data_IF_215108331569
#
_entry.id   IF_215108331569
#
_cell.length_a   1.000
_cell.length_b   1.000
_cell.length_c   1.000
_cell.angle_alpha   90.00
_cell.angle_beta   90.00
_cell.angle_gamma   90.00
#
_symmetry.space_group_name_H-M   'P 1'
#
loop_
_entity.id
_entity.type
_entity.pdbx_description
1 polymer ?
#
# COMPACT_ATOMS: atom_id res chain seq x y z
N UNK A 1 -30.21 -1.00 13.78
CA UNK A 1 -29.28 -2.12 14.54
C UNK A 1 -29.56 -3.65 13.75
N UNK A 2 -29.19 -4.50 12.87
CA UNK A 2 -29.21 -5.31 12.24
C UNK A 2 -29.77 -6.73 13.11
N UNK A 3 -30.40 -7.62 12.37
CA UNK A 3 -30.68 -9.00 13.54
C UNK A 3 -29.42 -9.61 13.63
N UNK A 4 -28.50 -9.70 12.82
CA UNK A 4 -27.53 -10.10 13.15
C UNK A 4 -26.63 -9.74 14.46
N UNK A 5 -26.93 -8.15 14.63
CA UNK A 5 -25.68 -7.34 15.69
C UNK A 5 -25.97 -7.70 17.01
N UNK A 6 -27.65 -8.32 17.02
CA UNK A 6 -28.76 -8.51 18.16
C UNK A 6 -28.17 -10.22 18.88
N UNK A 7 -28.18 -10.94 17.67
CA UNK A 7 -27.42 -12.47 17.89
C UNK A 7 -26.19 -12.34 18.29
N UNK A 8 -24.96 -11.53 17.61
CA UNK A 8 -23.85 -11.63 17.78
C UNK A 8 -23.29 -10.98 19.48
N UNK A 9 -24.33 -10.17 19.69
CA UNK A 9 -24.24 -9.45 21.57
C UNK A 9 -24.61 -10.66 22.13
N UNK A 10 -25.77 -11.74 21.70
CA UNK A 10 -25.92 -12.52 22.99
C UNK A 10 -24.68 -14.09 22.98
N UNK A 11 -23.69 -13.85 21.77
CA UNK A 11 -22.61 -14.74 22.07
C UNK A 11 -21.55 -14.19 22.30
N UNK A 12 -21.13 -13.13 22.81
CA UNK A 12 -20.29 -12.27 23.44
C UNK A 12 -19.22 -11.80 22.80
N UNK A 13 -19.20 -12.10 22.11
CA UNK A 13 -18.22 -11.83 20.42
C UNK A 13 -18.81 -10.78 19.51
N UNK A 14 -18.10 -9.69 20.07
CA UNK A 14 -18.04 -8.20 19.60
C UNK A 14 -17.72 -8.35 17.48
N UNK A 15 -18.79 -8.28 17.54
CA UNK A 15 -18.85 -8.27 15.74
C UNK A 15 -17.52 -7.49 14.93
N UNK A 16 -16.91 -6.52 15.23
CA UNK A 16 -16.02 -6.12 15.11
C UNK A 16 -14.65 -6.99 14.86
N UNK A 17 -14.39 -8.02 15.63
CA UNK A 17 -13.31 -8.73 15.75
C UNK A 17 -13.50 -10.20 15.25
N UNK A 18 -14.71 -10.36 15.04
CA UNK A 18 -15.53 -11.32 13.82
C UNK A 18 -15.23 -10.81 12.37
N UNK A 19 -15.28 -9.55 12.34
CA UNK A 19 -15.11 -8.83 11.51
C UNK A 19 -13.21 -9.39 10.97
N UNK A 20 -12.68 -8.67 11.40
CA UNK A 20 -11.19 -8.84 11.48
C UNK A 20 -10.83 -9.88 11.53
N UNK A 21 -11.14 -11.15 11.56
CA UNK A 21 -10.73 -12.56 11.60
C UNK A 21 -10.92 -12.82 10.18
N UNK A 22 -12.62 -12.75 9.88
CA UNK A 22 -13.11 -13.13 8.56
C UNK A 22 -12.55 -12.32 7.36
N UNK A 23 -12.10 -10.74 7.34
CA UNK A 23 -11.32 -10.11 6.79
C UNK A 23 -9.76 -11.11 6.37
N UNK A 24 -9.01 -10.84 7.39
CA UNK A 24 -7.97 -11.68 7.10
C UNK A 24 -8.22 -13.40 6.62
N UNK A 25 -8.88 -13.89 6.97
CA UNK A 25 -8.99 -15.76 6.46
C UNK A 25 -9.33 -15.45 5.11
N UNK A 26 -10.53 -14.31 4.62
CA UNK A 26 -11.06 -14.31 3.41
C UNK A 26 -10.18 -13.93 2.55
N UNK A 27 -9.39 -13.15 3.19
CA UNK A 27 -8.14 -12.05 1.97
C UNK A 27 -7.43 -13.30 1.86
N UNK A 28 -6.50 -13.88 2.96
CA UNK A 28 -5.79 -14.94 2.44
C UNK A 28 -6.09 -15.93 1.42
N UNK A 29 -7.08 -16.24 1.90
CA UNK A 29 -7.95 -17.51 0.75
C UNK A 29 -8.12 -17.53 -0.78
N UNK A 30 -8.53 -16.13 -0.60
CA UNK A 30 -8.97 -15.29 -2.01
C UNK A 30 -7.39 -15.67 -3.10
N UNK A 31 -6.56 -14.85 -2.24
CA UNK A 31 -5.31 -14.86 -3.10
C UNK A 31 -4.83 -15.96 -3.26
N UNK A 32 -4.61 -16.99 -1.93
CA UNK A 32 -4.24 -18.03 -2.23
C UNK A 32 -4.92 -19.20 -3.63
N UNK A 33 -6.17 -19.13 -3.53
CA UNK A 33 -6.48 -19.69 -4.86
C UNK A 33 -6.37 -18.99 -6.36
N UNK A 34 -6.80 -17.56 -6.26
CA UNK A 34 -6.47 -16.81 -7.64
C UNK A 34 -5.10 -17.01 -8.43
N UNK A 35 -4.39 -16.95 -7.40
CA UNK A 35 -2.43 -17.23 -7.88
C UNK A 35 -2.26 -18.11 -8.28
N UNK A 36 -2.69 -19.32 -8.42
CA UNK A 36 -2.54 -20.56 -9.17
C UNK A 36 -3.09 -20.44 -10.52
N UNK A 37 -4.15 -19.68 -11.18
CA UNK A 37 -4.90 -19.85 -12.12
C UNK A 37 -4.40 -18.32 -12.55
N UNK A 38 -3.68 -17.37 -12.15
CA UNK A 38 -3.12 -16.53 -12.85
C UNK A 38 -1.75 -17.21 -13.61
N UNK A 39 -1.09 -17.50 -12.44
CA UNK A 39 0.25 -18.26 -13.02
C UNK A 39 0.04 -18.80 -14.86
N UNK A 40 -1.30 -19.91 -14.26
CA UNK A 40 -1.60 -21.16 -15.88
C UNK A 40 -1.70 -19.82 -16.59
N UNK A 41 -2.60 -18.62 -16.49
CA UNK A 41 -2.75 -17.79 -17.81
C UNK A 41 -2.08 -17.18 -18.15
N UNK A 42 -1.02 -16.44 -17.30
CA UNK A 42 0.43 -15.71 -17.49
C UNK A 42 1.30 -16.69 -18.06
N UNK A 43 1.32 -18.44 -18.03
CA UNK A 43 2.14 -19.07 -18.28
C UNK A 43 1.81 -19.07 -20.37
N UNK A 44 0.42 -19.57 -20.14
CA UNK A 44 -0.27 -19.56 -21.47
C UNK A 44 -0.28 -18.76 -22.61
N UNK A 45 -0.40 -17.44 -21.98
CA UNK A 45 -0.29 -16.39 -23.07
C UNK A 45 1.16 -15.77 -22.87
N UNK A 46 2.37 -16.50 -22.38
CA UNK A 46 3.53 -15.78 -22.72
C UNK A 46 3.84 -14.20 -21.85
N UNK A 47 2.49 -13.88 -21.02
CA UNK A 47 2.67 -13.04 -19.81
C UNK A 47 3.82 -13.34 -18.88
N UNK A 48 5.16 -12.73 -19.28
CA UNK A 48 6.23 -12.98 -17.92
C UNK A 48 7.07 -12.46 -18.12
N UNK A 49 7.55 -12.20 -16.93
CA UNK A 49 8.75 -11.13 -16.92
C UNK A 49 9.90 -11.66 -17.42
N UNK A 50 10.45 -11.38 -18.61
CA UNK A 50 12.06 -12.06 -18.92
C UNK A 50 13.36 -11.54 -18.42
N UNK A 51 14.03 -12.37 -18.35
CA UNK A 51 15.28 -12.60 -17.89
C UNK A 51 16.53 -11.13 -18.83
N UNK A 52 16.23 -10.16 -18.12
CA UNK A 52 16.77 -8.55 -18.71
C UNK A 52 18.73 -8.53 -17.68
N UNK A 53 19.59 -7.82 -18.47
CA UNK A 53 20.70 -7.25 -17.94
C UNK A 53 20.39 -6.04 -16.42
N UNK A 54 19.27 -6.39 -16.27
CA UNK A 54 18.36 -5.52 -14.41
C UNK A 54 17.78 -6.40 -13.92
N UNK A 55 17.68 -7.41 -14.06
CA UNK A 55 17.00 -8.47 -13.35
C UNK A 55 17.58 -9.46 -12.73
N UNK A 56 17.13 -9.70 -11.19
CA UNK A 56 17.66 -10.59 -10.24
C UNK A 56 17.40 -11.67 -10.53
N UNK A 57 16.63 -12.57 -11.63
CA UNK A 57 16.34 -13.87 -12.14
C UNK A 57 17.08 -14.45 -13.35
N UNK A 58 17.11 -15.18 -13.41
CA UNK A 58 17.53 -16.21 -14.90
C UNK A 58 16.26 -16.74 -15.69
N UNK A 59 15.18 -16.98 -15.36
CA UNK A 59 14.53 -17.81 -15.94
C UNK A 59 13.06 -16.78 -15.59
N UNK A 60 11.71 -16.78 -17.08
CA UNK A 60 10.67 -15.94 -16.94
C UNK A 60 9.83 -16.60 -16.12
N UNK A 61 9.60 -15.65 -15.13
CA UNK A 61 8.45 -15.52 -13.97
C UNK A 61 7.10 -14.93 -14.30
N UNK A 62 6.05 -15.52 -14.00
CA UNK A 62 4.83 -14.35 -13.98
C UNK A 62 4.77 -13.37 -13.54
N UNK A 63 4.11 -11.74 -13.02
CA UNK A 63 4.53 -10.89 -12.65
C UNK A 63 3.35 -9.92 -12.18
N UNK A 64 2.24 -10.79 -12.70
CA UNK A 64 1.16 -10.33 -12.51
C UNK A 64 -0.10 -10.65 -11.08
N UNK A 65 0.87 -11.08 -9.84
CA UNK A 65 0.32 -11.43 -8.82
C UNK A 65 -0.22 -10.27 -7.97
N UNK A 66 -0.10 -8.70 -8.77
CA UNK A 66 -0.95 -8.11 -8.32
C UNK A 66 -2.60 -8.15 -8.99
N UNK A 67 -2.84 -8.68 -9.27
CA UNK A 67 -3.89 -8.81 -9.67
C UNK A 67 -5.35 -9.36 -8.55
N UNK A 68 -4.16 -10.76 -8.40
CA UNK A 68 -4.75 -11.32 -7.22
C UNK A 68 -4.83 -10.52 -5.96
N UNK A 69 -4.26 -9.64 -5.93
CA UNK A 69 -4.10 -8.86 -4.40
C UNK A 69 -4.88 -7.69 -4.36
N UNK A 70 -5.06 -7.37 -5.66
CA UNK A 70 -5.85 -6.35 -6.08
C UNK A 70 -7.94 -6.78 -5.39
N UNK A 71 -7.85 -7.90 -6.46
CA UNK A 71 -9.34 -8.52 -6.61
C UNK A 71 -9.41 -8.80 -4.94
N UNK A 72 -8.48 -9.15 -3.77
CA UNK A 72 -8.64 -9.82 -3.02
C UNK A 72 -8.85 -9.29 -1.75
N UNK A 73 -8.76 -7.35 -2.34
CA UNK A 73 -8.49 -6.58 -1.36
C UNK A 73 -9.72 -5.99 -1.67
N UNK A 74 -10.28 -5.37 -3.07
CA UNK A 74 -11.68 -5.06 -3.20
C UNK A 74 -12.62 -6.44 -2.96
N UNK A 75 -12.89 -7.04 -2.77
CA UNK A 75 -13.74 -8.29 -2.53
C UNK A 75 -14.02 -8.00 -0.74
N UNK A 76 -12.63 -8.31 0.08
CA UNK A 76 -12.79 -8.20 1.29
C UNK A 76 -12.89 -6.61 1.92
N UNK A 77 -12.40 -5.52 1.45
CA UNK A 77 -13.27 -4.39 2.11
C UNK A 77 -14.31 -4.08 1.85
N UNK A 78 -15.17 -4.38 0.83
CA UNK A 78 -15.97 -4.08 0.18
C UNK A 78 -17.29 -4.65 1.43
N UNK A 79 -17.05 -5.84 1.51
CA UNK A 79 -18.09 -6.45 2.76
C UNK A 79 -17.89 -6.31 3.52
N UNK A 80 -16.53 -6.22 4.49
CA UNK A 80 -16.27 -5.88 5.79
C UNK A 80 -15.59 -4.45 6.00
N UNK A 81 -15.45 -3.79 4.90
CA UNK A 81 -14.78 -2.63 5.40
C UNK A 81 -15.33 -1.52 4.66
N UNK A 82 -16.79 -1.80 4.32
CA UNK A 82 -17.61 -0.75 3.52
C UNK A 82 -17.46 0.68 3.67
N UNK A 83 -18.04 0.77 5.44
CA UNK A 83 -17.38 2.37 5.75
C UNK A 83 -16.46 2.81 5.63
N UNK A 84 -15.47 2.54 4.75
CA UNK A 84 -14.04 3.06 4.36
C UNK A 84 -14.22 3.76 2.60
N UNK A 85 -15.62 3.52 2.04
CA UNK A 85 -15.86 4.00 1.22
C UNK A 85 -17.00 5.17 1.13
N UNK A 86 -17.48 5.06 2.89
CA UNK A 86 -18.54 6.07 2.68
C UNK A 86 -17.50 7.62 3.28
N UNK A 87 -16.51 7.29 3.96
CA UNK A 87 -15.63 7.79 4.55
C UNK A 87 -14.67 8.69 3.36
N UNK A 88 -14.17 7.95 2.23
CA UNK A 88 -13.18 8.05 1.51
C UNK A 88 -13.61 7.26 0.38
N UNK A 89 -14.76 8.52 -0.20
CA UNK A 89 -15.36 8.48 -1.68
C UNK A 89 -14.83 7.85 -2.76
N UNK A 90 -13.48 8.31 -3.05
CA UNK A 90 -12.63 8.32 -4.47
C UNK A 90 -11.87 6.77 -4.28
N UNK A 91 -11.50 6.49 -3.03
CA UNK A 91 -10.57 5.53 -2.62
C UNK A 91 -10.82 4.20 -3.84
N UNK A 92 -11.78 3.66 -3.42
CA UNK A 92 -11.92 2.44 -4.31
C UNK A 92 -11.82 3.31 -6.33
N UNK A 93 -12.28 4.25 -6.83
CA UNK A 93 -11.52 4.70 -8.01
C UNK A 93 -10.73 4.73 -7.76
N UNK A 94 -9.91 5.34 -7.62
CA UNK A 94 -8.09 5.33 -6.99
C UNK A 94 -7.48 4.33 -7.40
N UNK A 95 -8.00 2.83 -6.42
CA UNK A 95 -7.65 1.90 -6.76
C UNK A 95 -7.73 0.93 -7.98
N UNK A 96 -9.09 1.23 -8.67
CA UNK A 96 -9.45 0.85 -9.87
C UNK A 96 -8.59 1.27 -11.55
N UNK A 97 -7.99 3.05 -10.81
CA UNK A 97 -7.57 3.49 -12.29
C UNK A 97 -5.70 2.56 -12.05
N UNK A 98 -5.37 2.77 -10.41
CA UNK A 98 -4.33 2.16 -10.52
C UNK A 98 -3.93 0.87 -10.61
N UNK A 99 -4.82 -0.15 -10.30
CA UNK A 99 -4.89 -1.49 -11.29
C UNK A 99 -4.26 -1.73 -12.90
N UNK A 100 -5.46 -0.64 -13.56
CA UNK A 100 -5.42 -0.36 -14.93
C UNK A 100 -4.24 -0.20 -15.30
N UNK A 101 -3.59 0.89 -14.86
CA UNK A 101 -2.16 1.41 -15.17
C UNK A 101 -1.18 -0.01 -14.34
N UNK A 102 -1.17 -0.12 -13.82
CA UNK A 102 0.11 -1.13 -13.00
C UNK A 102 0.01 -2.71 -13.82
N UNK A 103 -1.06 -2.92 -14.43
CA UNK A 103 -1.68 -4.38 -15.28
C UNK A 103 -0.90 -3.55 -16.94
N UNK A 104 -1.13 -2.71 -17.32
CA UNK A 104 -1.09 -1.92 -18.50
C UNK A 104 0.73 -2.05 -18.23
N UNK A 105 0.87 -1.68 -17.64
CA UNK A 105 2.38 -1.68 -17.31
C UNK A 105 3.63 -2.98 -17.11
N UNK A 106 2.83 -3.98 -16.27
CA UNK A 106 3.12 -5.35 -16.48
C UNK A 106 2.71 -5.95 -17.65
N UNK A 107 2.17 -5.54 -18.53
CA UNK A 107 1.95 -6.39 -20.16
C UNK A 107 2.68 -5.94 -20.74
N UNK A 108 2.58 -4.30 -20.96
CA UNK A 108 3.47 -3.40 -22.04
C UNK A 108 4.42 -2.51 -21.80
N UNK A 109 4.76 -2.19 -20.56
CA UNK A 109 6.31 -1.13 -20.46
C UNK A 109 5.44 -0.31 -20.75
N UNK A 110 5.16 0.58 -19.71
CA UNK A 110 4.35 1.64 -20.31
C UNK A 110 5.95 2.97 -19.98
N UNK A 111 5.34 4.20 -20.65
CA UNK A 111 6.55 4.68 -20.28
C UNK A 111 6.39 5.47 -19.26
N UNK A 112 7.23 6.27 -18.35
CA UNK A 112 7.55 6.57 -17.04
C UNK A 112 6.61 7.93 -16.84
N UNK A 113 6.25 8.96 -18.00
CA UNK A 113 5.68 9.87 -17.93
C UNK A 113 4.15 9.88 -17.62
N UNK A 114 4.00 8.48 -18.34
CA UNK A 114 1.95 8.24 -18.37
C UNK A 114 1.79 7.34 -17.20
N UNK A 115 2.94 6.87 -16.80
CA UNK A 115 2.62 6.03 -15.29
C UNK A 115 2.84 7.04 -14.28
N UNK A 116 3.61 8.11 -14.16
CA UNK A 116 3.16 9.86 -13.73
C UNK A 116 2.75 10.25 -13.66
N UNK A 117 1.71 10.99 -15.13
CA UNK A 117 0.31 11.23 -14.68
C UNK A 117 -0.93 10.31 -14.25
N UNK A 118 -0.58 9.32 -14.66
CA UNK A 118 -1.77 8.22 -13.70
C UNK A 118 -1.74 8.68 -12.21
N UNK A 119 -0.58 8.53 -11.73
CA UNK A 119 -0.72 8.50 -10.14
C UNK A 119 -0.88 10.13 -9.68
N UNK A 120 -0.86 10.99 -10.49
CA UNK A 120 -0.82 12.39 -10.09
C UNK A 120 -2.32 12.31 -10.16
N UNK A 121 -3.35 11.56 -11.00
CA UNK A 121 -4.57 11.69 -10.80
C UNK A 121 -5.37 10.99 -10.18
N UNK A 122 -4.58 9.84 -9.66
CA UNK A 122 -5.23 8.82 -8.90
C UNK A 122 -5.23 9.61 -6.96
N UNK A 123 -3.97 10.34 -6.99
CA UNK A 123 -3.23 11.11 -5.83
C UNK A 123 -4.66 12.23 -6.14
N UNK A 124 -4.65 13.07 -7.24
CA UNK A 124 -5.71 14.25 -6.44
C UNK A 124 -7.19 13.65 -6.07
N UNK A 125 -7.54 12.44 -6.98
CA UNK A 125 -8.96 12.17 -6.60
C UNK A 125 -9.31 12.09 -5.12
N UNK A 126 -8.01 11.16 -4.46
CA UNK A 126 -8.05 10.70 -3.02
C UNK A 126 -7.85 12.30 -2.24
N UNK A 127 -6.88 13.14 -2.89
CA UNK A 127 -6.38 14.01 -1.80
C UNK A 127 -7.85 15.29 -1.52
N UNK A 128 -8.05 15.61 -3.32
CA UNK A 128 -9.23 16.47 -3.49
C UNK A 128 -10.56 16.25 -3.18
N UNK A 129 -10.51 14.93 -3.70
CA UNK A 129 -12.04 14.35 -3.52
C UNK A 129 -12.32 13.63 -3.03
N UNK A 130 -11.55 13.24 -1.50
CA UNK A 130 -11.94 12.35 -0.50
C UNK A 130 -11.38 13.72 0.49
N UNK A 131 -10.64 14.05 0.84
CA UNK A 131 -9.88 15.36 1.76
C UNK A 131 -8.58 14.40 2.38
N UNK A 132 -8.04 13.51 2.03
CA UNK A 132 -6.97 12.63 2.62
C UNK A 132 -5.75 13.83 1.87
N UNK A 133 -5.30 14.36 3.37
CA UNK A 133 -4.49 15.49 2.87
C UNK A 133 -3.33 15.37 4.42
N UNK A 134 -2.13 15.48 4.03
CA UNK A 134 -1.33 16.42 5.22
C UNK A 134 -1.98 17.75 5.58
N UNK A 135 -2.10 18.23 6.55
CA UNK A 135 -2.50 19.48 7.06
C UNK A 135 -2.15 20.34 7.74
N UNK A 136 -0.60 19.87 8.54
CA UNK A 136 -0.14 19.75 9.34
C UNK A 136 1.67 19.28 9.25
N UNK A 137 2.44 20.33 9.48
CA UNK A 137 3.93 19.37 9.84
C UNK A 137 4.24 19.64 11.01
N UNK A 138 3.22 19.33 12.00
CA UNK A 138 3.48 19.26 13.52
C UNK A 138 4.36 20.59 14.32
N UNK A 139 4.67 21.28 13.68
CA UNK A 139 6.02 22.30 13.89
C UNK A 139 7.17 22.01 13.28
N UNK A 140 7.21 21.11 12.38
CA UNK A 140 8.72 21.01 11.97
C UNK A 140 8.95 22.48 11.28
N UNK A 141 9.80 22.74 11.36
CA UNK A 141 10.31 24.20 10.61
C UNK A 141 9.27 25.40 11.16
N UNK A 142 8.88 24.80 11.98
CA UNK A 142 7.97 26.49 12.72
C UNK A 142 6.52 26.20 12.24
N UNK A 143 6.27 25.53 11.36
CA UNK A 143 5.09 25.14 10.41
C UNK A 143 3.79 24.15 11.03
N UNK A 144 3.15 25.14 11.87
CA UNK A 144 2.05 24.21 12.43
C UNK A 144 0.92 23.93 11.58
N UNK A 145 0.36 24.89 10.66
CA UNK A 145 -0.92 24.45 9.71
C UNK A 145 -0.86 24.84 8.47
N UNK A 146 -0.95 23.99 7.03
CA UNK A 146 -0.97 24.72 5.80
C UNK A 146 -1.78 25.16 5.01
N UNK A 147 -1.89 25.89 4.62
CA UNK A 147 -2.85 26.29 3.87
C UNK A 147 -3.78 25.27 3.11
N UNK A 148 -4.30 24.69 2.41
CA UNK A 148 -5.20 24.48 1.72
C UNK A 148 -4.48 24.02 0.22
N UNK A 149 -3.83 24.76 -0.50
CA UNK A 149 -3.60 24.92 -1.72
C UNK A 149 -1.79 24.11 -1.13
N UNK A 150 -1.34 24.45 -0.34
CA UNK A 150 -0.05 23.77 -0.28
C UNK A 150 0.00 22.37 0.60
N UNK A 151 -1.43 22.23 1.02
CA UNK A 151 -1.29 21.06 1.89
C UNK A 151 -2.24 19.76 0.91
N UNK A 152 -2.53 20.28 -0.29
CA UNK A 152 -3.27 19.09 -1.54
C UNK A 152 -1.67 19.38 -2.55
N UNK A 153 -1.04 20.02 -2.64
CA UNK A 153 0.10 19.54 -3.29
C UNK A 153 1.17 18.93 -2.49
N UNK A 154 1.59 19.26 -1.90
CA UNK A 154 2.35 18.41 -0.45
C UNK A 154 1.73 16.90 -0.67
N UNK A 155 0.20 16.87 -0.45
CA UNK A 155 -0.16 15.44 0.17
C UNK A 155 0.46 14.50 -1.60
N UNK A 156 0.24 15.30 -2.89
CA UNK A 156 -0.26 14.48 -4.06
C UNK A 156 1.42 14.44 -3.97
N UNK A 157 2.20 15.28 -3.82
CA UNK A 157 3.91 14.79 -4.34
C UNK A 157 4.31 13.46 -3.01
N UNK A 158 4.03 13.88 -2.04
CA UNK A 158 4.04 12.99 -1.13
C UNK A 158 3.48 11.18 -1.74
N UNK A 159 2.10 10.94 -2.09
CA UNK A 159 1.45 10.10 -2.50
C UNK A 159 2.66 9.55 -3.82
N UNK A 160 3.18 10.16 -5.10
CA UNK A 160 4.00 10.04 -5.88
C UNK A 160 5.30 9.49 -5.57
N UNK A 161 6.17 10.00 -4.47
CA UNK A 161 7.06 9.40 -3.83
C UNK A 161 7.09 8.71 -3.16
N UNK A 162 6.16 8.24 -2.40
CA UNK A 162 5.86 6.66 -1.64
C UNK A 162 5.94 5.55 -2.14
N UNK A 163 5.24 6.24 -3.43
CA UNK A 163 4.25 4.96 -4.26
C UNK A 163 5.13 4.67 -4.70
N UNK A 164 6.04 4.93 -6.09
CA UNK A 164 7.48 5.10 -6.21
C UNK A 164 8.71 4.67 -5.47
N UNK A 165 8.74 5.05 -4.30
CA UNK A 165 9.75 4.49 -3.17
C UNK A 165 9.43 2.92 -3.00
N UNK A 166 8.15 2.77 -2.93
CA UNK A 166 7.67 1.47 -2.09
C UNK A 166 7.90 0.39 -3.46
N UNK A 167 7.04 0.62 -4.66
CA UNK A 167 7.70 0.43 -6.17
C UNK A 167 9.30 -0.61 -6.19
N UNK A 168 10.31 0.78 -5.82
CA UNK A 168 11.52 0.73 -5.89
C UNK A 168 12.49 -0.53 -5.26
N UNK A 169 11.86 -0.95 -3.85
CA UNK A 169 12.01 -2.08 -3.22
C UNK A 169 11.25 -3.17 -3.14
N UNK A 170 10.75 -3.65 -4.34
CA UNK A 170 9.77 -4.75 -5.01
C UNK A 170 11.21 -5.63 -5.69
N UNK A 171 12.17 -5.11 -5.88
CA UNK A 171 13.30 -6.33 -6.35
C UNK A 171 13.91 -6.88 -5.98
N UNK A 172 13.10 -7.36 -4.47
CA UNK A 172 14.36 -9.14 -3.66
C UNK A 172 12.47 -9.88 -3.52
N UNK A 173 12.80 -10.90 -3.96
CA UNK A 173 11.29 -12.01 -3.24
C UNK A 173 11.23 -11.90 -1.70
N UNK A 174 10.35 -11.83 -1.63
CA UNK A 174 9.30 -11.25 -0.15
C UNK A 174 9.86 -10.01 0.35
N UNK A 175 10.84 -9.08 -0.29
CA UNK A 175 11.19 -7.87 0.74
C UNK A 175 9.65 -6.94 1.17
N UNK A 176 9.35 -6.69 -0.10
CA UNK A 176 8.16 -5.14 -0.35
C UNK A 176 6.59 -6.32 0.32
N UNK A 177 6.77 -7.40 0.19
CA UNK A 177 6.02 -8.12 1.24
C UNK A 177 5.90 -8.11 2.35
N UNK A 178 6.75 -8.88 2.46
CA UNK A 178 7.09 -8.90 4.11
C UNK A 178 6.95 -7.97 4.51
N UNK A 179 7.40 -6.51 4.37
CA UNK A 179 7.52 -5.35 4.67
C UNK A 179 6.62 -4.72 4.66
N UNK A 180 5.34 -4.94 4.24
CA UNK A 180 3.93 -4.24 3.83
C UNK A 180 3.56 -5.08 5.12
N UNK A 181 3.25 -6.13 5.16
CA UNK A 181 2.90 -6.80 6.42
C UNK A 181 3.10 -6.31 7.68
N UNK A 182 4.56 -5.79 7.71
CA UNK A 182 5.19 -5.37 9.01
C UNK A 182 4.36 -3.80 9.27
N UNK A 183 4.79 -2.92 8.02
CA UNK A 183 3.83 -1.81 7.90
C UNK A 183 2.37 -1.75 8.85
N UNK A 184 1.86 -2.64 7.53
CA UNK A 184 0.03 -2.71 7.76
C UNK A 184 -0.17 -3.33 9.28
N UNK A 185 0.42 -3.87 9.76
CA UNK A 185 0.31 -4.56 11.54
C UNK A 185 0.49 -3.28 12.18
N UNK A 186 1.23 -2.65 12.07
CA UNK A 186 2.21 -1.25 13.29
C UNK A 186 0.71 -0.30 13.16
N UNK A 187 0.36 -0.19 11.89
CA UNK A 187 -0.87 0.90 11.58
C UNK A 187 -1.96 0.52 11.92
N UNK A 188 -2.41 -1.41 11.60
CA UNK A 188 -3.69 -2.08 12.13
C UNK A 188 -3.60 -1.61 14.05
N UNK A 189 -2.68 -1.84 14.46
CA UNK A 189 -2.50 -1.62 16.04
C UNK A 189 -2.47 -0.16 16.19
N UNK A 190 -2.00 0.28 15.73
CA UNK A 190 -2.25 1.56 16.31
C UNK A 190 -3.72 2.61 15.84
N UNK A 191 -4.14 2.20 14.45
CA UNK A 191 -5.63 2.53 14.40
C UNK A 191 -6.73 2.00 15.79
N UNK A 192 -6.46 0.33 15.96
CA UNK A 192 -7.02 -0.49 17.25
C UNK A 192 -6.98 0.91 18.08
N UNK A 193 -6.10 0.94 18.95
CA UNK A 193 -5.86 1.74 19.86
C UNK A 193 -6.30 2.93 20.15
N UNK A 194 -6.73 3.57 18.67
CA UNK A 194 -7.15 4.96 18.64
C UNK A 194 -8.75 4.60 18.66
N UNK A 195 -9.40 3.93 18.80
CA UNK A 195 -10.85 3.77 19.29
C UNK A 195 -11.27 3.38 17.94
N UNK A 196 -13.05 3.16 18.43
CA UNK A 196 -13.83 2.11 17.22
C UNK A 196 -13.91 2.78 15.89
N UNK A 197 -13.52 4.28 16.05
CA UNK A 197 -14.11 5.47 14.76
C UNK A 197 -12.69 4.51 13.79
N UNK A 198 -11.77 4.23 14.03
CA UNK A 198 -10.70 4.05 13.27
C UNK A 198 -11.20 2.34 12.52
N UNK A 199 -12.13 1.63 13.14
CA UNK A 199 -12.23 0.25 13.09
C UNK A 199 -12.18 -0.12 11.57
N UNK A 200 -12.78 0.82 10.47
CA UNK A 200 -12.90 0.58 9.24
C UNK A 200 -11.44 0.19 9.08
N UNK A 201 -10.24 1.23 9.47
CA UNK A 201 -8.84 1.47 8.75
C UNK A 201 -8.14 -0.30 9.32
N UNK A 202 -8.34 -0.59 10.39
CA UNK A 202 -7.91 -2.23 11.14
C UNK A 202 -8.50 -3.35 10.23
N UNK A 203 -9.51 -3.15 9.73
CA UNK A 203 -10.22 -4.24 9.09
C UNK A 203 -9.19 -4.01 7.88
N UNK A 204 -9.27 -2.98 7.10
CA UNK A 204 -8.72 -2.70 5.58
C UNK A 204 -7.10 -3.01 6.10
N UNK A 205 -6.51 -2.99 7.35
CA UNK A 205 -4.84 -3.35 7.47
C UNK A 205 -4.81 -4.76 7.83
N UNK A 206 -6.05 -5.88 8.02
CA UNK A 206 -5.80 -7.40 8.40
C UNK A 206 -6.13 -7.63 6.92
N UNK A 207 -6.81 -6.80 6.26
CA UNK A 207 -7.30 -7.65 4.92
C UNK A 207 -6.34 -7.47 3.45
N UNK A 208 -5.39 -6.11 3.68
CA UNK A 208 -4.24 -6.04 3.09
C UNK A 208 -3.03 -7.13 3.75
N UNK A 209 -3.16 -7.63 4.87
CA UNK A 209 -1.95 -8.58 5.49
C UNK A 209 -2.47 -9.50 5.21
N UNK A 210 -3.56 -10.33 5.45
CA UNK A 210 -4.45 -11.62 4.80
C UNK A 210 -4.02 -12.04 2.99
N UNK A 211 -4.32 -10.65 2.57
CA UNK A 211 -3.70 -11.36 1.23
C UNK A 211 -2.52 -11.26 0.96
N UNK A 212 -1.08 -10.06 1.40
CA UNK A 212 0.18 -10.18 1.07
C UNK A 212 0.30 -11.37 1.41
N UNK A 213 -0.31 -12.05 2.80
CA UNK A 213 0.69 -13.47 3.42
C UNK A 213 0.26 -14.54 2.18
N UNK A 214 -0.99 -14.29 1.85
CA UNK A 214 -1.51 -15.44 0.87
C UNK A 214 -0.79 -15.53 -0.55
N UNK A 215 -0.12 -14.20 -0.75
CA UNK A 215 0.90 -13.74 -1.86
C UNK A 215 1.96 -14.60 -2.08
N UNK A 216 2.79 -13.86 -0.71
CA UNK A 216 3.73 -14.69 -0.16
C UNK A 216 4.24 -15.89 -0.13
N UNK A 217 3.10 -16.80 0.45
CA UNK A 217 3.05 -18.22 -0.24
C UNK A 217 3.83 -18.32 -1.10
N UNK A 218 3.41 -17.96 -2.66
CA UNK A 218 3.95 -18.12 -3.37
C UNK A 218 5.16 -17.45 -4.38
N UNK A 219 5.23 -16.24 -3.57
CA UNK A 219 6.44 -15.75 -4.12
C UNK A 219 7.65 -16.18 -3.29
N UNK A 220 7.62 -17.17 -2.46
CA UNK A 220 8.84 -17.33 -1.71
C UNK A 220 8.80 -18.64 -1.97
N UNK A 221 8.18 -19.48 -2.77
CA UNK A 221 7.97 -20.50 -3.34
C UNK A 221 9.10 -20.69 -4.24
N UNK A 222 9.27 -22.28 -4.48
CA UNK A 222 10.04 -23.07 -5.31
C UNK A 222 9.67 -22.71 -6.97
N UNK A 223 10.67 -22.50 -8.10
CA UNK A 223 10.53 -22.02 -9.26
C UNK A 223 9.13 -22.55 -9.92
N UNK A 224 8.99 -23.38 -9.69
CA UNK A 224 6.89 -24.23 -10.38
C UNK A 224 6.30 -23.14 -10.17
N UNK A 225 5.54 -22.28 -8.81
CA UNK A 225 4.69 -21.65 -8.28
C UNK A 225 4.99 -20.20 -8.17
N UNK A 226 6.43 -20.06 -8.24
CA UNK A 226 6.38 -18.70 -7.90
C UNK A 226 5.81 -17.69 -8.89
N UNK A 227 5.80 -16.43 -8.07
CA UNK A 227 5.23 -15.01 -9.37
C UNK A 227 5.42 -13.65 -8.44
N UNK A 228 5.80 -12.48 -9.09
CA UNK A 228 6.38 -11.56 -8.60
C UNK A 228 4.55 -10.80 -8.65
N UNK A 229 4.88 -9.98 -7.51
CA UNK A 229 3.88 -8.76 -7.38
C UNK A 229 3.31 -7.71 -8.40
N UNK A 230 4.76 -7.59 -9.18
CA UNK A 230 4.91 -6.79 -10.24
C UNK A 230 4.43 -5.14 -10.22
N UNK A 231 4.59 -4.46 -11.31
CA UNK A 231 4.08 -2.90 -10.97
C UNK A 231 2.22 -2.64 -10.20
N UNK A 232 1.70 -3.62 -10.83
CA UNK A 232 0.43 -3.68 -10.31
C UNK A 232 0.25 -3.70 -8.70
N UNK A 233 0.92 -4.69 -7.89
CA UNK A 233 1.04 -5.20 -6.54
C UNK A 233 1.62 -3.90 -5.68
N UNK A 234 2.84 -3.70 -6.34
CA UNK A 234 3.78 -2.66 -5.61
C UNK A 234 3.02 -1.44 -5.32
N UNK A 235 2.72 -0.88 -6.63
CA UNK A 235 1.81 0.31 -6.31
C UNK A 235 0.82 0.30 -5.60
N UNK A 236 -0.05 -0.86 -5.72
CA UNK A 236 -1.35 -0.86 -4.69
C UNK A 236 -1.12 -0.94 -3.16
N UNK A 237 0.05 -1.63 -2.99
CA UNK A 237 0.75 -1.27 -1.70
C UNK A 237 0.79 -0.08 -1.05
N UNK A 238 1.85 0.29 -1.89
CA UNK A 238 2.72 1.86 -1.89
C UNK A 238 1.42 2.51 -1.70
N UNK A 239 0.72 2.68 -2.44
CA UNK A 239 -0.68 3.41 -2.23
C UNK A 239 -1.42 3.58 -1.22
N UNK A 240 -2.05 2.32 -0.63
CA UNK A 240 -2.93 1.86 0.51
C UNK A 240 -2.14 2.34 1.40
N UNK A 241 -0.36 1.97 1.59
CA UNK A 241 0.28 2.97 2.79
C UNK A 241 0.20 3.98 2.63
N UNK A 242 0.60 4.61 2.27
CA UNK A 242 0.57 5.75 1.91
C UNK A 242 -0.27 6.50 2.05
N UNK A 243 -1.92 6.16 1.89
CA UNK A 243 -2.97 6.57 2.33
C UNK A 243 -3.35 6.59 3.41
N UNK A 244 -2.92 5.48 4.52
CA UNK A 244 -3.41 4.64 5.76
C UNK A 244 -2.25 5.62 6.62
N UNK A 245 -0.95 6.23 6.25
CA UNK A 245 -0.35 6.60 6.76
C UNK A 245 -0.66 8.25 7.22
N UNK A 246 -1.08 8.62 6.10
CA UNK A 246 -2.03 10.47 5.73
C UNK A 246 -2.77 10.19 6.78
N UNK A 247 -3.69 9.48 6.62
CA UNK A 247 -4.95 9.01 7.52
C UNK A 247 -4.82 9.27 9.00
N UNK A 248 -3.71 8.26 9.04
CA UNK A 248 -3.11 8.17 10.81
C UNK A 248 -2.59 9.40 11.01
N UNK A 249 -2.25 10.27 11.09
CA UNK A 249 -1.66 12.11 11.06
C UNK A 249 -2.94 12.92 11.25
N UNK A 250 -3.73 12.74 10.58
CA UNK A 250 -4.85 13.49 10.21
C UNK A 250 -5.51 13.42 11.07
N UNK A 251 -5.88 11.86 11.68
CA UNK A 251 -7.14 11.71 13.33
C UNK A 251 -6.03 12.60 14.31
N UNK A 252 -5.04 12.72 14.18
CA UNK A 252 -4.50 13.88 15.44
C UNK A 252 -4.68 15.72 15.25
N UNK A 253 -5.06 15.18 13.93
CA UNK A 253 -5.38 17.37 13.94
C UNK A 253 -6.83 17.15 14.11
N UNK A 254 -7.78 16.33 13.26
CA UNK A 254 -8.73 16.71 12.97
C UNK A 254 -10.39 16.05 14.47
N UNK A 255 -9.58 15.10 15.22
CA UNK A 255 -9.72 14.44 16.53
C UNK A 255 -9.02 15.04 17.32
N UNK A 256 -9.24 16.17 18.27
CA UNK A 256 -8.38 16.25 19.43
C UNK A 256 -8.74 14.84 19.93
N UNK A 257 -7.63 13.99 20.09
CA UNK A 257 -8.31 12.46 20.48
C UNK A 257 -8.01 12.57 22.36
N UNK A 258 -8.90 13.08 22.68
CA UNK A 258 -8.62 13.43 24.17
C UNK A 258 -8.77 12.07 25.32
N UNK A 259 -7.78 11.03 25.28
CA UNK A 259 -7.61 10.01 26.03
C UNK A 259 -6.42 8.83 25.34
N UNK A 260 -5.58 9.30 24.52
CA UNK A 260 -4.74 8.35 23.70
C UNK A 260 -3.55 8.67 24.66
N UNK A 261 -3.40 7.52 25.70
CA UNK A 261 -2.18 7.98 26.59
C UNK A 261 -0.65 7.18 26.05
N UNK A 262 -0.95 7.09 24.61
CA UNK A 262 0.24 6.49 23.60
C UNK A 262 0.83 7.25 22.74
N UNK A 263 0.10 7.86 22.11
CA UNK A 263 0.50 8.66 20.89
C UNK A 263 0.12 10.44 21.56
N UNK A 264 1.38 11.15 21.52
CA UNK A 264 1.01 12.72 20.94
C UNK A 264 1.39 13.44 20.32
N UNK A 265 0.50 14.62 19.67
CA UNK A 265 0.34 15.06 18.73
C UNK A 265 1.61 14.89 17.61
N UNK A 266 2.65 15.55 18.47
CA UNK A 266 3.86 15.88 17.95
C UNK A 266 4.45 14.80 17.69
N UNK A 267 4.10 13.09 17.53
CA UNK A 267 4.69 11.96 17.64
C UNK A 267 4.24 11.54 16.34
N UNK A 268 3.02 11.64 15.86
CA UNK A 268 2.33 10.76 14.95
C UNK A 268 3.24 11.26 13.71
N UNK A 269 3.42 12.43 12.94
CA UNK A 269 4.28 11.78 11.68
C UNK A 269 5.82 11.46 11.86
N UNK A 270 6.07 11.47 13.34
CA UNK A 270 7.66 10.49 13.13
C UNK A 270 7.38 9.08 13.21
N UNK A 271 6.17 8.40 13.62
CA UNK A 271 5.65 7.55 13.43
C UNK A 271 5.36 6.90 12.11
N UNK A 272 4.28 7.91 11.27
CA UNK A 272 4.61 7.18 10.17
C UNK A 272 5.65 7.49 9.15
N UNK A 273 6.28 8.41 9.47
CA UNK A 273 8.33 8.50 8.56
C UNK A 273 8.78 7.26 9.21
N UNK A 274 8.98 6.70 10.82
CA UNK A 274 9.46 5.56 10.96
C UNK A 274 8.84 4.14 10.71
N UNK A 275 7.46 3.88 10.18
CA UNK A 275 6.65 3.04 9.93
C UNK A 275 7.02 2.70 7.89
N UNK A 276 7.54 3.92 7.08
CA UNK A 276 8.10 4.22 6.09
C UNK A 276 9.25 4.03 5.57
N UNK A 277 10.38 3.86 6.79
CA UNK A 277 11.48 4.50 6.69
C UNK A 277 11.95 3.61 5.50
N UNK A 278 12.14 2.46 5.40
CA UNK A 278 13.07 1.46 4.45
C UNK A 278 12.40 2.14 2.72
N UNK A 279 11.44 2.40 2.54
CA UNK A 279 11.40 2.98 1.26
C UNK A 279 12.10 4.38 1.07
N UNK A 280 11.68 5.07 2.17
CA UNK A 280 12.33 6.30 2.27
C UNK A 280 13.71 6.44 2.06
N UNK A 281 14.71 5.86 2.84
CA UNK A 281 15.86 6.15 2.93
C UNK A 281 16.49 5.23 1.81
N UNK A 282 15.87 3.89 0.94
CA UNK A 282 16.34 3.62 -0.02
C UNK A 282 16.29 4.59 -1.37
N UNK A 283 15.31 5.57 -2.10
CA UNK A 283 15.06 6.22 -2.24
C UNK A 283 16.09 7.34 -1.83
N UNK A 284 15.94 8.20 -1.25
CA UNK A 284 17.03 8.98 -0.50
C UNK A 284 18.66 8.66 -0.97
N UNK A 285 18.76 7.86 -0.52
CA UNK A 285 20.15 7.13 -0.81
C UNK A 285 20.74 7.35 -2.44
N UNK A 286 19.87 6.64 -3.10
CA UNK A 286 20.16 6.31 -4.63
C UNK A 286 20.08 7.83 -5.23
N UNK A 287 19.34 8.75 -4.62
CA UNK A 287 19.15 10.02 -5.27
C UNK A 287 20.30 10.96 -5.11
N UNK A 288 20.85 10.75 -3.05
CA UNK A 288 22.30 11.23 -3.25
C UNK A 288 23.68 11.02 -4.05
N UNK A 289 23.45 9.41 -4.59
CA UNK A 289 24.21 8.99 -5.33
C UNK A 289 24.49 9.68 -6.40
N UNK A 290 23.31 10.04 -7.12
CA UNK A 290 23.12 10.65 -8.58
C UNK A 290 23.59 11.82 -8.05
N UNK A 291 22.81 12.72 -7.38
CA UNK A 291 23.74 14.49 -7.15
C UNK A 291 25.07 14.13 -7.09
N UNK A 292 25.68 13.62 -6.56
CA UNK A 292 27.16 13.24 -6.45
C UNK A 292 27.69 13.01 -7.43
N UNK A 293 27.19 11.71 -8.17
CA UNK A 293 27.63 11.57 -9.86
C UNK A 293 27.44 12.43 -10.70
N UNK A 294 27.00 13.49 -10.44
CA UNK A 294 26.13 14.68 -11.17
C UNK A 294 25.19 14.23 -12.22
N UNK A 295 24.38 13.32 -12.09
CA UNK A 295 23.51 12.48 -13.11
C UNK A 295 22.14 13.16 -12.78
N UNK A 296 21.16 12.80 -13.50
CA UNK A 296 19.52 13.37 -13.12
C UNK A 296 19.34 12.31 -12.46
N UNK A 297 18.30 12.58 -10.35
CA UNK A 297 17.74 12.01 -9.95
C UNK A 297 16.34 11.20 -10.89
N UNK A 298 16.27 11.01 -11.71
CA UNK A 298 15.71 10.44 -12.41
C UNK A 298 16.18 9.29 -13.66
N UNK A 299 17.46 8.84 -13.72
CA UNK A 299 17.96 8.33 -14.30
C UNK A 299 18.02 6.53 -13.88
N UNK A 300 18.01 5.41 -14.71
CA UNK A 300 18.12 4.10 -14.15
C UNK A 300 19.46 3.93 -13.75
N UNK A 301 19.59 3.64 -12.19
CA UNK A 301 20.33 2.86 -11.29
C UNK A 301 20.42 2.05 -11.11
N UNK A 302 21.44 1.08 -10.75
CA UNK A 302 21.59 -0.53 -9.70
C UNK A 302 22.18 0.27 -8.29
N UNK A 303 21.78 0.76 -7.78
CA UNK A 303 22.74 1.33 -6.42
C UNK A 303 21.53 1.07 -5.55
N UNK A 304 20.55 0.96 -5.87
CA UNK A 304 18.95 0.52 -4.53
C UNK A 304 19.68 -0.71 -3.97
N UNK A 305 18.80 -1.00 -2.52
CA UNK A 305 19.50 -1.86 -1.71
C UNK A 305 19.41 -3.27 -2.02
N UNK A 306 18.49 -3.26 -2.56
CA UNK A 306 18.25 -4.86 -3.39
C UNK A 306 19.45 -5.19 -4.42
N UNK A 307 20.43 -4.61 -4.95
CA UNK A 307 21.13 -4.58 -5.97
C UNK A 307 22.50 -4.71 -5.14
N UNK A 308 22.50 -4.14 -4.25
CA UNK A 308 23.47 -4.28 -2.88
C UNK A 308 23.70 -5.55 -2.35
N UNK A 309 22.45 -6.02 -2.12
CA UNK A 309 21.91 -7.38 -1.19
C UNK A 309 22.50 -8.83 -2.29
N UNK A 310 21.93 -8.29 -3.26
CA UNK A 310 22.35 -9.74 -4.05
C UNK A 310 23.93 -9.87 -4.78
#
# INVERSE_FOLDING_TARGET
MDKIDLLLQQIDFPIFYLKVVLSFVFSFLITWYSIPTIIKISRRKNLMDEPGQRSSHERKIPNLGGIAMFFSIAVCASIFAYQLFDLYKFLFASLVILLYVGVMDDIVVMRAYKKLIAQIVVAALLVIGSDVRIRSLFGVFGVYELNYFLSVIFSIVTFIILVNAYNLIDGIDGLAGVYGVICFSLFGISYYRLGEYNYPLVILSTTIIGTVIGFLYYNLSDRSKKIFMGDTGSMLLGFLLTFTSICFMDIFIVKKVQGAVFYHLNTAPVMAIAIMILPIIDTLNVIIIRLAEKRSPFDADKNHIHHKLL
#
